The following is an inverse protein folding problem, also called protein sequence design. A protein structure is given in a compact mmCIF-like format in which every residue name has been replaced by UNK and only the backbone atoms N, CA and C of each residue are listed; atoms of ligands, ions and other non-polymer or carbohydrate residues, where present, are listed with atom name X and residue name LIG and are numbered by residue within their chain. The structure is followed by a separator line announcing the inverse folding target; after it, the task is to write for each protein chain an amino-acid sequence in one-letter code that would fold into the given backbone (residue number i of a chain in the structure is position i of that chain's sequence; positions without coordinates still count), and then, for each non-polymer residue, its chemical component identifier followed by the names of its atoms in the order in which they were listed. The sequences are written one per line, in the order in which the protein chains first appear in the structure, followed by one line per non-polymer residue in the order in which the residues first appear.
data_IF_670210841225
#
_entry.id   IF_670210841225
#
_cell.length_a   1.000
_cell.length_b   1.000
_cell.length_c   1.000
_cell.angle_alpha   90.00
_cell.angle_beta   90.00
_cell.angle_gamma   90.00
#
_symmetry.space_group_name_H-M   'P 1'
#
loop_
_entity.id
_entity.type
_entity.pdbx_description
1 polymer ?
#
# COMPACT_ATOMS: atom_id res chain seq x y z
N UNK A 1 35.83 9.92 -11.56
CA UNK A 1 35.27 8.89 -12.04
C UNK A 1 34.36 8.46 -10.82
N UNK A 2 35.21 7.92 -9.97
CA UNK A 2 34.72 7.67 -8.12
C UNK A 2 33.64 8.20 -7.91
N UNK A 3 33.19 9.66 -8.25
CA UNK A 3 32.29 11.16 -7.69
C UNK A 3 30.77 10.10 -8.72
N UNK A 4 30.80 10.24 -9.63
CA UNK A 4 29.94 9.81 -10.48
C UNK A 4 28.98 8.56 -10.04
N UNK A 5 29.60 7.55 -9.69
CA UNK A 5 29.28 6.19 -8.80
C UNK A 5 28.20 6.47 -7.64
N UNK A 6 28.26 7.40 -6.97
CA UNK A 6 27.85 7.92 -5.24
C UNK A 6 26.67 8.18 -5.61
N UNK A 7 26.50 8.90 -6.67
CA UNK A 7 24.96 9.91 -7.33
C UNK A 7 24.22 9.27 -7.73
N UNK A 8 24.28 7.64 -8.46
CA UNK A 8 23.65 6.94 -9.38
C UNK A 8 23.30 6.16 -7.81
N UNK A 9 23.90 5.94 -7.21
CA UNK A 9 23.36 4.75 -5.71
C UNK A 9 22.24 5.71 -4.62
N UNK A 10 21.93 7.03 -5.06
CA UNK A 10 20.85 7.62 -4.32
C UNK A 10 19.66 7.35 -4.98
N UNK A 11 19.80 8.07 -6.36
CA UNK A 11 18.42 7.76 -6.75
C UNK A 11 17.50 6.47 -6.88
N UNK A 12 18.49 5.21 -6.30
CA UNK A 12 17.86 4.02 -6.53
C UNK A 12 16.98 4.50 -5.16
N UNK A 13 17.22 4.82 -3.97
CA UNK A 13 15.95 4.76 -2.91
C UNK A 13 14.96 5.68 -2.61
N UNK A 14 14.71 6.70 -3.89
CA UNK A 14 13.47 7.57 -3.76
C UNK A 14 12.46 6.58 -4.33
N UNK A 15 12.26 5.77 -4.74
CA UNK A 15 11.53 4.84 -5.15
C UNK A 15 10.66 3.66 -4.52
N UNK A 16 12.01 3.44 -3.44
CA UNK A 16 11.60 2.05 -2.47
C UNK A 16 10.21 2.87 -1.38
N UNK A 17 10.06 3.37 -0.56
CA UNK A 17 9.51 4.25 0.41
C UNK A 17 8.02 3.84 0.44
N UNK A 18 7.35 3.86 -1.04
CA UNK A 18 5.73 4.16 -1.37
C UNK A 18 5.61 5.41 -0.96
N UNK A 19 4.42 6.05 -1.60
CA UNK A 19 4.21 7.43 -1.32
C UNK A 19 3.34 6.88 0.37
N UNK A 20 4.38 7.62 1.14
CA UNK A 20 3.82 7.67 2.44
C UNK A 20 2.22 8.71 2.75
N UNK A 21 2.07 9.16 2.14
CA UNK A 21 0.95 10.70 1.95
C UNK A 21 -0.45 9.07 1.96
N UNK A 22 -0.29 8.97 0.95
CA UNK A 22 -1.32 7.76 -0.16
C UNK A 22 -1.37 6.55 1.41
N UNK A 23 -0.56 6.05 1.84
CA UNK A 23 -0.42 5.23 2.82
C UNK A 23 -1.21 5.50 4.34
N UNK A 24 -0.91 6.94 4.57
CA UNK A 24 -1.60 7.35 5.64
C UNK A 24 -3.07 8.21 5.59
N UNK A 25 -2.91 8.30 4.42
CA UNK A 25 -4.95 8.39 3.91
C UNK A 25 -5.85 7.39 4.19
N UNK A 26 -5.25 5.98 3.92
CA UNK A 26 -5.67 4.73 4.36
C UNK A 26 -6.44 4.64 5.76
N UNK A 27 -4.95 5.38 6.85
CA UNK A 27 -5.00 5.22 8.04
C UNK A 27 -7.05 6.06 9.02
N UNK A 28 -7.38 4.67 9.75
CA UNK A 28 -8.83 5.43 10.39
C UNK A 28 -10.02 4.82 9.08
N UNK A 29 -9.63 4.37 8.05
CA UNK A 29 -10.68 4.77 7.06
C UNK A 29 -11.44 2.90 7.19
N UNK A 30 -12.98 2.96 7.74
CA UNK A 30 -13.31 2.14 7.53
C UNK A 30 -13.52 1.10 6.45
N UNK A 31 -13.67 -0.82 7.18
CA UNK A 31 -13.47 -1.93 6.65
C UNK A 31 -13.98 -1.67 5.17
N UNK A 32 -15.18 -1.14 5.59
CA UNK A 32 -16.40 -1.24 4.35
C UNK A 32 -15.57 0.06 3.23
N UNK A 33 -15.28 0.77 3.37
CA UNK A 33 -14.82 1.96 2.69
C UNK A 33 -13.47 1.64 1.95
N UNK A 34 -12.62 0.41 2.59
CA UNK A 34 -11.47 -0.03 2.04
C UNK A 34 -12.16 -1.41 0.64
N UNK A 35 -13.05 -1.69 1.31
CA UNK A 35 -13.94 -2.65 0.28
C UNK A 35 -14.36 -2.41 -0.71
N UNK A 36 -14.94 -1.20 -0.96
CA UNK A 36 -15.89 -0.21 -1.54
C UNK A 36 -14.46 0.30 -2.81
N UNK A 37 -13.28 0.28 -2.31
CA UNK A 37 -12.26 1.22 -3.24
C UNK A 37 -11.95 0.25 -3.92
N UNK A 38 -11.94 -1.54 -4.05
CA UNK A 38 -11.79 -2.30 -5.14
C UNK A 38 -12.68 -2.72 -5.95
N UNK A 39 -12.74 -2.94 -7.18
CA UNK A 39 -13.66 -3.00 -7.80
C UNK A 39 -14.21 -4.92 -7.85
N UNK A 40 -12.94 -5.48 -6.87
CA UNK A 40 -13.45 -7.76 -6.66
C UNK A 40 -12.97 -7.52 -5.05
N UNK A 41 -13.28 -8.59 -5.26
CA UNK A 41 -13.21 -9.28 -3.73
C UNK A 41 -12.08 -9.25 -3.66
N UNK A 42 -11.52 -9.33 -2.18
CA UNK A 42 -10.04 -9.65 -1.49
C UNK A 42 -9.84 -11.52 -1.77
N UNK A 43 -8.48 -11.36 -2.14
CA UNK A 43 -7.93 -12.90 -2.68
C UNK A 43 -7.53 -13.57 -1.56
N UNK A 44 -7.22 -12.66 -0.11
CA UNK A 44 -7.08 -13.80 1.03
C UNK A 44 -7.37 -12.75 2.13
N UNK A 45 -8.10 -12.96 3.04
CA UNK A 45 -8.43 -12.51 4.43
C UNK A 45 -8.18 -13.45 5.85
N UNK A 46 -7.61 -12.69 6.56
CA UNK A 46 -7.22 -13.02 8.34
C UNK A 46 -6.97 -12.61 8.88
N UNK A 47 -6.52 -13.35 10.30
CA UNK A 47 -6.68 -12.86 11.33
C UNK A 47 -5.09 -12.44 12.12
N UNK A 48 -4.26 -11.40 12.61
CA UNK A 48 -3.02 -11.52 13.44
C UNK A 48 -3.50 -10.54 14.52
N UNK A 49 -2.05 -9.96 15.39
CA UNK A 49 -2.06 -9.65 16.45
C UNK A 49 -2.41 -8.07 16.05
N UNK A 50 -2.63 -7.56 15.09
CA UNK A 50 -2.90 -6.13 14.75
C UNK A 50 -4.78 -6.33 14.88
N UNK A 51 -4.99 -7.56 14.08
CA UNK A 51 -6.66 -7.91 14.64
C UNK A 51 -7.29 -8.25 12.94
N UNK A 52 -8.31 -8.15 12.38
CA UNK A 52 -8.45 -8.71 10.84
C UNK A 52 -7.70 -7.85 10.07
N UNK A 53 -7.41 -8.81 8.97
CA UNK A 53 -7.33 -8.42 8.08
C UNK A 53 -7.63 -8.84 6.45
N UNK A 54 -7.04 -8.16 5.18
CA UNK A 54 -7.35 -8.16 3.97
C UNK A 54 -6.46 -8.11 2.98
N UNK A 55 -6.03 -8.73 2.27
CA UNK A 55 -5.01 -8.83 1.03
C UNK A 55 -5.84 -8.85 -0.20
N UNK A 56 -5.05 -8.10 -1.06
CA UNK A 56 -5.39 -8.02 -2.83
C UNK A 56 -4.38 -8.22 -3.31
N UNK A 57 -4.13 -9.17 -4.22
CA UNK A 57 -2.77 -10.07 -5.31
C UNK A 57 -2.78 -9.14 -6.51
N UNK A 58 -2.03 -8.14 -7.27
CA UNK A 58 -1.99 -7.63 -8.38
C UNK A 58 -0.92 -8.81 -9.46
N UNK A 59 -1.60 -9.38 -10.31
CA UNK A 59 -0.84 -9.58 -11.58
C UNK A 59 -0.33 -9.33 -12.28
N UNK A 60 -0.83 -7.84 -12.65
CA UNK A 60 -0.34 -7.38 -13.73
C UNK A 60 0.90 -6.36 -13.79
N UNK A 61 1.44 -6.32 -12.45
CA UNK A 61 2.63 -5.21 -12.31
C UNK A 61 3.54 -6.08 -11.75
N UNK A 62 3.68 -7.23 -11.84
CA UNK A 62 4.79 -8.46 -11.68
C UNK A 62 4.18 -8.85 -9.84
N UNK A 63 3.50 -9.64 -9.31
CA UNK A 63 2.97 -9.99 -8.71
C UNK A 63 2.96 -9.49 -7.15
N UNK A 64 2.66 -8.86 -6.76
CA UNK A 64 2.52 -7.83 -5.72
C UNK A 64 1.31 -7.67 -4.74
N UNK A 65 1.10 -6.91 -3.85
CA UNK A 65 -0.14 -7.23 -3.31
C UNK A 65 -0.37 -6.19 -2.20
N UNK A 66 -1.52 -5.61 -1.92
CA UNK A 66 -1.78 -4.35 -0.92
C UNK A 66 -2.70 -5.08 0.18
N UNK A 67 -2.19 -4.88 1.48
CA UNK A 67 -2.36 -5.70 2.16
C UNK A 67 -3.16 -4.21 3.39
N UNK A 68 -4.42 -4.68 4.19
CA UNK A 68 -5.20 -3.79 5.46
C UNK A 68 -5.08 -4.55 6.31
N UNK A 69 -4.56 -4.27 7.65
CA UNK A 69 -5.25 -4.60 8.89
C UNK A 69 -6.31 -4.08 9.66
N UNK A 70 -6.64 -3.95 10.16
CA UNK A 70 -8.45 -3.65 10.67
C UNK A 70 -8.21 -3.89 12.65
N UNK A 71 -8.13 -3.00 13.24
CA UNK A 71 -8.84 -2.89 14.91
C UNK A 71 -10.11 -2.31 15.21
N UNK A 72 -11.08 -2.74 15.42
CA UNK A 72 -12.10 -2.01 15.32
C UNK A 72 -12.86 -0.97 14.51
N UNK A 73 -12.86 -2.45 13.17
CA UNK A 73 -13.35 -1.68 11.79
C UNK A 73 -12.97 -0.42 11.29
N UNK A 74 -11.44 -0.31 12.13
CA UNK A 74 -10.47 0.57 11.28
C UNK A 74 -9.44 0.30 10.84
N UNK A 75 -8.90 1.12 9.75
CA UNK A 75 -7.48 0.48 9.48
C UNK A 75 -6.53 1.12 10.38
N UNK A 76 -5.65 -0.02 10.44
CA UNK A 76 -4.77 0.72 11.90
C UNK A 76 -3.33 -0.05 11.16
N UNK A 77 -3.34 -0.20 9.98
CA UNK A 77 -1.87 -0.71 9.27
C UNK A 77 -2.61 -1.15 7.84
N UNK A 78 -1.19 -0.13 7.17
CA UNK A 78 -1.63 -0.82 5.34
C UNK A 78 -0.20 -1.10 4.63
N UNK A 79 -0.03 -1.67 4.20
CA UNK A 79 1.59 -2.06 3.08
C UNK A 79 1.20 -2.69 1.81
N UNK A 80 1.98 -2.02 0.97
CA UNK A 80 2.08 -2.53 -0.37
C UNK A 80 3.47 -2.43 -0.61
N UNK A 81 3.61 -3.79 -1.51
CA UNK A 81 4.77 -4.25 -2.04
C UNK A 81 5.29 -4.26 -3.34
N UNK A 82 4.02 -3.48 -4.09
CA UNK A 82 4.00 -2.96 -5.65
C UNK A 82 5.02 -2.33 -5.55
N UNK A 83 6.21 -2.73 -6.13
CA UNK A 83 7.56 -2.00 -6.71
C UNK A 83 8.23 -0.75 -6.15
N UNK A 84 9.52 -0.29 -6.87
CA UNK A 84 9.91 1.16 -6.77
C UNK A 84 9.26 2.43 -7.10
N UNK A 85 7.95 1.97 -8.04
CA UNK A 85 6.65 2.86 -7.92
C UNK A 85 5.75 3.40 -6.66
N UNK A 86 5.81 2.61 -5.62
CA UNK A 86 5.17 2.20 -4.59
C UNK A 86 3.49 3.44 -3.94
N UNK A 87 3.28 3.86 -4.80
CA UNK A 87 3.23 5.25 -5.01
C UNK A 87 2.09 5.88 -5.84
N UNK A 88 2.79 5.18 -6.95
CA UNK A 88 1.92 5.85 -8.20
C UNK A 88 0.59 4.64 -8.59
N UNK A 89 1.11 3.19 -8.11
CA UNK A 89 -0.19 2.30 -8.41
C UNK A 89 -0.64 1.74 -7.39
N UNK A 90 -0.56 2.42 -6.16
CA UNK A 90 -1.04 2.23 -4.66
C UNK A 90 -2.33 2.58 -4.90
N UNK A 91 -3.36 1.87 -4.45
CA UNK A 91 -4.40 2.23 -4.42
C UNK A 91 -4.75 3.61 -3.88
N UNK A 92 -6.01 4.52 -4.32
CA UNK A 92 -5.91 5.47 -3.92
C UNK A 92 -7.10 5.44 -2.36
N UNK A 93 -6.76 6.14 -1.19
CA UNK A 93 -7.99 6.18 -0.21
C UNK A 93 -9.08 7.03 -0.93
N UNK A 94 -10.32 6.97 -0.13
CA UNK A 94 -11.86 7.53 -0.59
C UNK A 94 -11.31 9.01 -0.66
N UNK A 95 -10.85 9.41 0.77
CA UNK A 95 -10.47 11.10 0.67
C UNK A 95 -9.14 12.03 0.23
N UNK A 96 -8.43 10.79 -0.06
CA UNK A 96 -7.07 11.47 -0.57
C UNK A 96 -6.66 12.64 -1.31
N UNK A 97 -8.14 13.36 -2.12
CA UNK A 97 -7.93 14.06 -3.04
C UNK A 97 -8.53 15.31 -2.79
N UNK A 98 -7.85 16.02 -1.74
CA UNK A 98 -8.03 17.34 -1.37
C UNK A 98 -7.41 17.78 -1.11
#
# INVERSE_FOLDING_TARGET
MLRIIVLTSAASLLGCSGNYDQMDAWMGQSKQAVLNSFDREPDTVGRDVLGDWIQWRRHVEGACSDRFSFKNNRVVAYSSDCGIWGGLSAPIAPNAAR
#
